data_IF_284089755057
#
_entry.id   IF_284089755057
#
_cell.length_a   1.000
_cell.length_b   1.000
_cell.length_c   1.000
_cell.angle_alpha   90.00
_cell.angle_beta   90.00
_cell.angle_gamma   90.00
#
_symmetry.space_group_name_H-M   'P 1'
#
loop_
_entity.id
_entity.type
_entity.pdbx_description
1 polymer ?
#
# COMPACT_ATOMS: atom_id res chain seq x y z
N UNK A 1 -3.45 -14.23 -8.42
CA UNK A 1 -3.73 -12.78 -7.84
C UNK A 1 -3.26 -13.03 -6.61
N UNK A 2 -2.63 -11.59 -5.96
CA UNK A 2 -1.87 -11.64 -4.71
C UNK A 2 -2.90 -10.47 -3.80
N UNK A 3 -2.89 -10.88 -2.75
CA UNK A 3 -3.23 -10.42 -1.51
C UNK A 3 -2.86 -9.65 -0.71
N UNK A 4 -2.95 -8.43 -0.24
CA UNK A 4 -2.42 -7.42 1.04
C UNK A 4 -3.53 -6.99 1.36
N UNK A 5 -2.93 -7.36 3.00
CA UNK A 5 -3.50 -6.13 4.47
C UNK A 5 -2.82 -5.68 4.94
N UNK A 6 -3.84 -4.24 4.47
CA UNK A 6 -2.79 -3.26 5.38
C UNK A 6 -3.65 -2.76 6.41
N UNK A 7 -3.70 -2.88 7.48
CA UNK A 7 -4.12 -2.45 8.56
C UNK A 7 -3.00 -2.44 9.78
N UNK A 8 -3.96 -1.15 11.22
CA UNK A 8 -3.29 -1.26 11.68
C UNK A 8 -3.42 -2.35 13.03
N UNK A 9 -4.68 -2.87 12.64
CA UNK A 9 -5.37 -3.59 14.08
C UNK A 9 -4.92 -5.28 13.94
N UNK A 10 -3.61 -5.52 14.56
CA UNK A 10 -3.35 -7.01 14.58
C UNK A 10 -4.37 -7.66 14.89
N UNK A 11 -5.57 -8.01 15.40
CA UNK A 11 -6.80 -9.21 14.90
C UNK A 11 -7.49 -8.90 14.21
N UNK A 12 -7.70 -8.30 13.54
CA UNK A 12 -7.84 -7.42 12.24
C UNK A 12 -7.02 -8.55 11.06
N UNK A 13 -5.72 -8.31 11.00
CA UNK A 13 -4.51 -9.09 10.16
C UNK A 13 -4.48 -10.33 10.27
N UNK A 14 -4.27 -10.69 11.52
CA UNK A 14 -4.63 -12.34 12.24
C UNK A 14 -5.88 -12.99 11.61
N UNK A 15 -6.80 -12.35 12.11
CA UNK A 15 -8.32 -12.68 11.28
C UNK A 15 -8.69 -12.82 10.07
N UNK A 16 -7.86 -11.94 8.99
CA UNK A 16 -8.47 -11.80 7.56
C UNK A 16 -7.19 -13.16 6.89
N UNK A 17 -5.65 -12.97 8.10
CA UNK A 17 -4.72 -13.82 7.12
C UNK A 17 -5.29 -15.25 7.17
N UNK A 18 -5.99 -16.04 8.44
CA UNK A 18 -6.74 -16.74 8.78
C UNK A 18 -7.95 -17.80 8.10
N UNK A 19 -8.43 -16.35 7.32
CA UNK A 19 -9.38 -16.59 6.39
C UNK A 19 -8.68 -16.59 4.94
N UNK A 20 -7.81 -16.08 4.86
CA UNK A 20 -7.76 -16.02 3.02
C UNK A 20 -5.94 -16.83 3.21
N UNK A 21 -5.97 -18.00 3.76
CA UNK A 21 -5.12 -19.22 3.71
C UNK A 21 -4.62 -19.69 2.44
N UNK A 22 -5.88 -19.86 2.02
CA UNK A 22 -5.82 -20.46 0.22
C UNK A 22 -5.39 -19.34 -0.86
N UNK A 23 -4.97 -17.96 -0.33
CA UNK A 23 -4.02 -16.87 -1.44
C UNK A 23 -3.04 -16.83 -0.90
N UNK A 24 -2.32 -16.18 -1.64
CA UNK A 24 -0.91 -15.40 -1.13
C UNK A 24 -1.53 -14.28 -0.54
N UNK A 25 -1.14 -13.69 0.52
CA UNK A 25 -1.65 -12.94 1.30
C UNK A 25 -0.41 -12.36 1.41
N UNK A 26 0.06 -10.96 1.71
CA UNK A 26 0.83 -10.19 2.05
C UNK A 26 0.48 -9.15 3.47
N UNK A 27 1.31 -9.17 4.38
CA UNK A 27 0.90 -7.77 5.18
C UNK A 27 1.66 -6.98 5.22
N UNK A 28 0.77 -5.88 4.56
CA UNK A 28 1.66 -4.26 4.02
C UNK A 28 2.92 -3.96 4.80
N UNK A 29 2.61 -4.02 6.14
CA UNK A 29 4.25 -3.70 6.41
C UNK A 29 5.06 -4.44 6.79
N UNK A 30 4.81 -5.97 6.47
CA UNK A 30 5.99 -6.60 6.05
C UNK A 30 6.48 -6.74 4.70
N UNK A 31 5.60 -6.19 3.83
CA UNK A 31 5.94 -5.94 1.94
C UNK A 31 6.67 -4.71 1.75
N UNK A 32 6.04 -3.44 2.68
CA UNK A 32 6.60 -2.60 2.11
C UNK A 32 8.01 -1.98 3.64
N UNK A 33 8.35 -2.94 3.97
CA UNK A 33 9.57 -2.59 4.94
C UNK A 33 10.81 -2.44 4.01
N UNK A 34 11.88 -1.35 4.69
CA UNK A 34 12.47 -0.59 4.18
C UNK A 34 13.85 -1.62 3.85
N UNK A 35 13.91 -2.87 3.81
CA UNK A 35 14.57 -3.84 3.64
C UNK A 35 14.34 -4.23 2.33
N UNK A 36 12.68 -4.58 2.02
CA UNK A 36 12.48 -4.74 0.47
C UNK A 36 12.73 -3.77 -0.57
N UNK A 37 12.47 -2.47 -0.06
CA UNK A 37 13.15 -1.47 -1.02
C UNK A 37 13.32 -1.66 -2.66
N UNK A 38 14.50 -2.38 -2.64
CA UNK A 38 14.88 -3.16 -3.98
C UNK A 38 13.96 -3.80 -4.36
N UNK A 39 13.47 -4.67 -3.77
CA UNK A 39 12.17 -5.95 -4.48
C UNK A 39 11.46 -5.34 -5.77
N UNK A 40 11.62 -6.17 -7.32
CA UNK A 40 11.01 -5.70 -8.37
C UNK A 40 9.57 -6.28 -7.53
N UNK A 41 8.73 -5.06 -7.47
CA UNK A 41 6.93 -6.03 -7.88
C UNK A 41 6.36 -6.46 -9.08
N UNK A 42 6.17 -6.83 -9.17
CA UNK A 42 5.69 -7.52 -10.87
C UNK A 42 4.27 -6.60 -11.23
N UNK A 43 4.50 -5.68 -12.20
CA UNK A 43 3.13 -5.40 -12.79
C UNK A 43 2.63 -6.20 -13.47
N UNK A 44 2.60 -6.78 -13.84
CA UNK A 44 1.66 -8.06 -14.58
C UNK A 44 0.69 -8.75 -13.76
N UNK A 45 1.12 -8.45 -12.01
CA UNK A 45 -0.06 -9.49 -11.09
C UNK A 45 -1.45 -8.08 -10.83
N UNK A 46 -2.55 -9.37 -10.61
CA UNK A 46 -3.55 -8.42 -10.10
C UNK A 46 -3.85 -8.28 -8.16
N UNK A 47 -3.48 -7.17 -8.02
CA UNK A 47 -3.40 -6.85 -6.78
C UNK A 47 -5.13 -6.60 -6.05
N UNK A 48 -5.25 -7.88 -5.27
CA UNK A 48 -6.36 -7.59 -4.12
C UNK A 48 -5.68 -6.49 -2.99
N UNK A 49 -6.32 -5.51 -2.38
CA UNK A 49 -6.03 -4.71 -1.60
C UNK A 49 -7.09 -4.69 -0.02
N UNK A 50 -7.09 -5.16 0.94
CA UNK A 50 -8.01 -5.20 2.01
C UNK A 50 -7.36 -4.34 2.92
N UNK A 51 -8.02 -3.04 3.33
CA UNK A 51 -7.26 -2.15 4.06
C UNK A 51 -8.45 -1.50 4.40
N UNK A 52 -8.02 -0.83 6.10
CA UNK A 52 -8.92 0.10 7.20
C UNK A 52 -9.28 1.27 6.05
N UNK A 53 -10.26 1.98 6.73
CA UNK A 53 -10.21 3.55 6.15
C UNK A 53 -8.58 4.28 6.04
N UNK A 54 -8.43 4.31 7.07
CA UNK A 54 -7.39 5.00 7.27
C UNK A 54 -5.78 4.80 6.62
N UNK A 55 -5.74 3.77 6.02
CA UNK A 55 -4.82 3.39 5.26
C UNK A 55 -5.15 3.64 3.73
N UNK A 56 -6.53 3.16 3.46
CA UNK A 56 -6.89 2.85 2.31
C UNK A 56 -6.96 4.21 0.88
N UNK A 57 -6.89 5.41 1.37
CA UNK A 57 -6.23 6.46 0.39
C UNK A 57 -5.21 6.53 0.26
N UNK A 58 -3.94 5.57 1.13
CA UNK A 58 -2.58 5.74 0.74
C UNK A 58 -2.40 4.41 -0.27
N UNK A 59 -3.06 3.33 -0.04
CA UNK A 59 -2.92 2.27 -0.51
C UNK A 59 -3.46 2.47 -2.11
N UNK A 60 -4.59 3.11 -2.17
CA UNK A 60 -5.04 3.21 -3.45
C UNK A 60 -4.20 4.20 -4.39
N UNK A 61 -2.84 4.96 -3.82
CA UNK A 61 -2.46 5.80 -4.13
C UNK A 61 -1.17 5.43 -4.61
N UNK A 62 -0.41 4.43 -3.74
CA UNK A 62 0.40 3.52 -3.97
C UNK A 62 0.70 2.42 -5.02
N UNK A 63 -0.59 1.94 -5.04
CA UNK A 63 -1.45 1.36 -6.05
C UNK A 63 -1.23 1.91 -7.79
N UNK A 64 -1.59 2.84 -7.85
CA UNK A 64 -1.83 4.04 -9.17
C UNK A 64 -0.79 3.31 -10.13
N UNK A 65 -1.30 3.17 -11.53
CA UNK A 65 -0.90 2.56 -12.69
C UNK A 65 -0.55 0.63 -12.47
N UNK A 66 -1.56 0.35 -11.70
CA UNK A 66 -1.55 -1.21 -10.97
C UNK A 66 -3.04 -1.49 -11.62
N UNK A 67 -3.09 -3.17 -12.04
CA UNK A 67 -4.14 -3.74 -11.65
C UNK A 67 -4.34 -4.53 -10.20
N UNK A 68 -5.47 -3.35 -9.46
CA UNK A 68 -6.00 -3.72 -8.25
C UNK A 68 -7.34 -3.41 -7.87
N UNK A 69 -7.94 -4.23 -6.96
CA UNK A 69 -9.43 -4.19 -6.47
C UNK A 69 -8.75 -3.73 -4.66
N UNK A 70 -9.70 -2.72 -4.29
CA UNK A 70 -9.53 -1.91 -3.03
C UNK A 70 -10.88 -2.76 -1.99
N UNK A 71 -10.76 -3.45 -1.09
CA UNK A 71 -11.88 -3.46 -0.09
C UNK A 71 -11.91 -2.79 1.27
N UNK A 72 -12.79 -2.19 1.33
CA UNK A 72 -12.76 -1.75 3.20
C UNK A 72 -12.81 -2.84 4.10
N UNK A 73 -12.04 -2.99 4.80
CA UNK A 73 -11.63 -3.90 6.05
C UNK A 73 -13.13 -3.81 7.18
N UNK A 74 -13.94 -2.69 6.99
CA UNK A 74 -15.05 -2.29 7.87
C UNK A 74 -16.52 -2.67 6.89
N UNK A 75 -16.50 -2.86 6.29
CA UNK A 75 -17.33 -3.67 5.11
C UNK A 75 -17.28 -4.99 4.97
N UNK A 76 -16.38 -5.35 5.62
CA UNK A 76 -16.25 -7.59 4.93
C UNK A 76 -16.92 -7.75 6.62
N UNK A 77 -17.50 -8.69 6.28
CA UNK A 77 -18.32 -9.67 6.85
C UNK A 77 -18.48 -11.09 6.64
N UNK A 78 -18.18 -10.95 5.49
CA UNK A 78 -17.91 -12.37 5.46
C UNK A 78 -17.30 -12.95 4.24
N UNK A 79 -16.31 -14.19 4.26
CA UNK A 79 -15.34 -14.47 2.55
C UNK A 79 -16.05 -14.31 1.40
N UNK A 80 -17.46 -15.10 1.26
CA UNK A 80 -18.30 -14.69 0.47
C UNK A 80 -18.09 -13.25 -0.65
N UNK A 81 -18.53 -11.70 0.31
CA UNK A 81 -18.09 -10.80 0.19
C UNK A 81 -16.86 -10.78 -0.59
N UNK A 82 -15.91 -11.28 -0.48
CA UNK A 82 -14.35 -11.12 -1.25
C UNK A 82 -14.66 -12.03 -2.09
N UNK A 83 -14.71 -13.29 -2.38
CA UNK A 83 -15.00 -13.84 -3.59
C UNK A 83 -15.79 -12.88 -4.50
N UNK A 84 -16.94 -12.65 -4.36
CA UNK A 84 -18.31 -11.82 -5.00
C UNK A 84 -17.86 -10.64 -5.78
N UNK A 85 -16.88 -10.09 -4.74
CA UNK A 85 -15.70 -8.94 -4.80
C UNK A 85 -14.40 -9.00 -6.40
N UNK A 86 -14.17 -10.24 -5.88
CA UNK A 86 -13.01 -10.45 -6.81
C UNK A 86 -13.83 -11.01 -8.34
N UNK A 87 -14.78 -11.57 -8.26
CA UNK A 87 -15.18 -12.19 -9.42
C UNK A 87 -16.31 -11.03 -10.00
N UNK A 88 -16.65 -10.08 -9.03
CA UNK A 88 -17.23 -9.16 -10.09
C UNK A 88 -16.72 -7.85 -10.82
N UNK A 89 -15.63 -8.44 -11.37
CA UNK A 89 -14.42 -7.54 -12.26
C UNK A 89 -14.92 -5.81 -11.96
N UNK A 90 -15.11 -5.52 -10.73
CA UNK A 90 -14.84 -4.49 -10.50
C UNK A 90 -12.99 -3.55 -9.89
N UNK A 91 -12.26 -4.18 -10.81
CA UNK A 91 -10.57 -3.87 -10.94
C UNK A 91 -10.36 -3.00 -11.17
N UNK A 92 -9.98 -1.97 -10.48
CA UNK A 92 -9.33 -0.37 -11.24
C UNK A 92 -7.68 -0.83 -11.87
N UNK A 93 -7.72 -0.29 -13.19
CA UNK A 93 -6.41 -0.26 -14.00
C UNK A 93 -6.38 1.24 -14.51
N UNK A 94 -5.39 1.37 -14.12
CA UNK A 94 -5.01 3.46 -14.72
C UNK A 94 -3.88 3.10 -15.87
N UNK A 95 -3.85 2.77 -16.79
CA UNK A 95 -2.74 2.58 -17.83
C UNK A 95 -2.50 3.88 -17.91
N UNK A 96 -2.56 5.03 -17.99
CA UNK A 96 -2.41 6.74 -18.33
C UNK A 96 -1.28 7.28 -17.14
N UNK A 97 -1.48 6.03 -15.62
CA UNK A 97 0.08 6.39 -15.00
C UNK A 97 0.92 5.60 -14.61
N UNK A 98 2.10 6.02 -14.68
CA UNK A 98 3.15 5.09 -15.05
C UNK A 98 3.36 4.69 -13.24
N UNK A 99 3.39 3.34 -13.20
CA UNK A 99 3.43 2.66 -11.66
C UNK A 99 4.66 3.13 -10.92
N UNK A 100 4.61 3.52 -9.46
CA UNK A 100 5.90 3.58 -8.97
C UNK A 100 6.54 2.54 -8.56
N UNK A 101 7.86 3.02 -8.54
CA UNK A 101 8.41 2.37 -7.97
C UNK A 101 8.72 1.28 -6.28
N UNK A 102 9.32 0.33 -6.36
CA UNK A 102 9.33 0.09 -5.06
C UNK A 102 10.11 0.50 -3.64
N UNK A 103 10.72 1.47 -3.83
CA UNK A 103 11.27 1.98 -3.51
C UNK A 103 10.41 3.84 -2.89
N UNK A 104 9.78 3.96 -3.73
CA UNK A 104 8.79 5.25 -3.96
C UNK A 104 7.77 4.99 -2.63
N UNK A 105 7.42 3.39 -3.12
CA UNK A 105 6.08 2.76 -2.14
C UNK A 105 6.42 2.63 -1.41
N UNK A 106 7.67 2.04 -0.57
CA UNK A 106 8.38 2.17 0.48
C UNK A 106 8.62 3.22 1.53
N UNK A 107 9.11 3.98 0.86
CA UNK A 107 9.17 5.28 1.46
C UNK A 107 8.03 6.32 1.81
N UNK A 108 7.09 6.40 0.71
CA UNK A 108 5.72 7.19 1.04
C UNK A 108 4.69 6.51 2.11
N UNK A 109 4.65 4.49 2.27
CA UNK A 109 4.28 3.37 3.15
C UNK A 109 4.90 4.27 4.56
N UNK A 110 6.10 4.08 4.65
CA UNK A 110 6.69 4.13 5.88
C UNK A 110 7.07 5.61 6.37
N UNK A 111 6.31 6.72 5.99
CA UNK A 111 6.52 7.68 6.32
C UNK A 111 4.84 8.18 6.99
N UNK A 112 4.13 7.08 6.52
CA UNK A 112 2.51 7.46 6.70
C UNK A 112 2.18 6.11 7.90
N UNK A 113 2.51 4.84 7.45
CA UNK A 113 2.20 4.32 8.66
C UNK A 113 2.95 3.81 9.82
N UNK A 114 3.78 4.23 10.18
CA UNK A 114 4.83 4.22 10.93
C UNK A 114 5.19 5.81 11.27
N UNK A 115 5.04 6.88 10.77
CA UNK A 115 5.43 7.90 10.84
C UNK A 115 6.54 8.19 11.21
N UNK A 116 7.86 8.15 10.33
CA UNK A 116 8.90 7.97 10.28
C UNK A 116 9.26 9.54 10.06
N UNK A 117 9.93 10.19 10.28
CA UNK A 117 10.82 11.17 9.89
C UNK A 117 11.95 10.99 8.65
N UNK A 118 12.10 12.15 7.85
CA UNK A 118 13.02 11.17 6.53
C UNK A 118 14.57 11.14 6.94
N UNK A 119 14.79 12.11 8.26
CA UNK A 119 15.76 11.85 8.74
C UNK A 119 16.29 10.37 9.28
N UNK A 120 15.13 9.84 9.94
CA UNK A 120 15.19 8.68 10.22
C UNK A 120 15.04 7.40 9.13
N UNK A 121 14.14 7.29 7.95
CA UNK A 121 14.13 7.06 7.00
C UNK A 121 15.44 6.81 5.90
N UNK A 122 16.16 8.52 6.12
CA UNK A 122 17.37 7.85 5.59
C UNK A 122 18.63 7.23 6.01
N UNK A 123 18.63 7.11 7.62
CA UNK A 123 19.50 6.59 8.61
C UNK A 123 18.95 4.81 8.09
N UNK A 124 18.04 4.53 8.16
CA UNK A 124 17.51 3.13 8.18
C UNK A 124 17.77 2.27 7.06
N UNK A 125 17.40 3.42 6.20
CA UNK A 125 17.27 2.85 4.91
C UNK A 125 19.23 2.97 4.30
N UNK A 126 19.88 3.35 5.26
CA UNK A 126 21.83 4.20 4.46
C UNK A 126 21.49 4.46 3.25
N UNK A 127 20.46 5.73 3.17
CA UNK A 127 20.46 6.20 2.16
C UNK A 127 20.82 8.04 2.23
N UNK A 128 21.21 9.11 1.49
CA UNK A 128 21.30 10.15 2.24
C UNK A 128 19.88 10.81 2.10
N UNK A 129 19.37 11.78 3.24
CA UNK A 129 18.35 12.63 3.44
C UNK A 129 17.69 13.06 1.90
N UNK A 130 18.79 13.73 0.80
CA UNK A 130 18.30 14.12 -0.34
C UNK A 130 17.92 13.32 -1.19
N UNK A 131 18.14 12.25 -1.01
CA UNK A 131 17.51 11.18 -2.09
C UNK A 131 16.28 10.70 -1.21
N UNK A 132 15.95 10.59 -0.20
CA UNK A 132 14.69 10.46 1.15
C UNK A 132 14.07 11.32 0.05
N UNK A 133 13.96 12.72 0.22
CA UNK A 133 13.35 13.72 0.25
C UNK A 133 12.78 13.61 -1.33
N UNK A 134 13.67 13.28 -2.57
CA UNK A 134 13.27 12.99 -4.06
C UNK A 134 12.38 11.95 -4.16
N UNK A 135 12.30 10.86 -3.43
CA UNK A 135 11.79 9.64 -3.12
C UNK A 135 10.73 9.99 -2.67
N UNK A 136 10.13 10.77 -1.46
CA UNK A 136 9.24 11.17 -1.07
C UNK A 136 8.10 12.39 -2.03
N UNK A 137 9.11 13.25 -2.64
CA UNK A 137 8.28 14.34 -3.49
C UNK A 137 7.95 14.02 -4.78
N UNK A 138 8.26 12.49 -5.47
CA UNK A 138 7.84 11.72 -6.29
C UNK A 138 6.81 10.96 -5.95
N UNK A 139 6.50 10.78 -4.88
CA UNK A 139 5.43 9.99 -4.37
C UNK A 139 4.15 11.20 -4.23
N UNK A 140 4.58 12.24 -3.59
CA UNK A 140 3.51 13.30 -3.23
C UNK A 140 3.19 14.11 -4.78
N UNK A 141 3.87 14.27 -5.53
CA UNK A 141 3.14 14.15 -6.97
C UNK A 141 2.37 13.28 -7.97
N UNK A 142 2.29 12.05 -7.73
CA UNK A 142 1.91 10.83 -7.94
C UNK A 142 0.77 10.55 -7.28
N UNK A 143 0.77 10.54 -5.99
CA UNK A 143 -0.20 9.81 -4.76
C UNK A 143 -0.94 11.26 -4.82
N UNK A 144 -0.68 12.49 -5.00
CA UNK A 144 -1.36 13.12 -4.24
C UNK A 144 -1.75 14.80 -4.27
N UNK A 145 -1.96 14.45 -6.09
CA UNK A 145 -1.92 15.37 -7.16
C UNK A 145 -1.22 17.18 -6.58
N UNK A 146 -0.21 16.49 -5.39
CA UNK A 146 0.51 18.20 -4.89
C UNK A 146 -0.09 18.16 -3.48
N UNK A 147 -0.48 17.41 -2.92
CA UNK A 147 -1.07 17.50 -1.57
C UNK A 147 0.62 17.01 -0.68
N UNK A 148 0.63 17.54 0.11
CA UNK A 148 1.94 17.01 1.37
C UNK A 148 1.39 15.47 1.79
N UNK A 149 2.48 14.51 1.81
CA UNK A 149 2.55 13.07 2.52
C UNK A 149 1.75 13.43 3.59
N UNK A 150 1.66 13.67 4.79
CA UNK A 150 1.76 14.25 5.96
C UNK A 150 -0.65 14.37 5.96
N UNK A 151 -0.90 14.66 4.56
CA UNK A 151 -2.22 15.10 4.46
C UNK A 151 -2.68 13.06 4.28
N UNK A 152 -1.92 12.21 4.29
CA UNK A 152 -2.78 11.04 4.02
C UNK A 152 -2.99 10.34 4.96
N UNK A 153 -1.96 10.59 6.16
CA UNK A 153 -2.51 10.10 7.38
C UNK A 153 -3.78 10.90 8.04
N UNK A 154 -4.50 10.46 7.77
CA UNK A 154 -5.92 10.60 8.24
C UNK A 154 -5.81 11.35 9.71
N UNK A 155 -4.65 12.34 10.09
CA UNK A 155 -5.22 13.13 11.24
C UNK A 155 -5.77 14.42 10.78
N UNK A 156 -7.04 14.54 10.36
CA UNK A 156 -7.86 15.56 11.43
C UNK A 156 -7.64 15.42 12.48
#
# INVERSE_FOLDING_TARGET
MKVIIATKNKYIEYGLKFLLKDYKVSIASELFSLQRRKHRINNGSSWLIICDERLGGMMRYIFQGRHFLQLRVEELKTLSQIEESIYSYMWRYNTTVRPLSMSVMVMVFCSVYHEYSPAYLAQMANLNVKTVYTLLSKGERRCLKGKRIKYLSGVM
#
